data_IF_596044669067
#
_entry.id   IF_596044669067
#
_cell.length_a   1.000
_cell.length_b   1.000
_cell.length_c   1.000
_cell.angle_alpha   90.00
_cell.angle_beta   90.00
_cell.angle_gamma   90.00
#
_symmetry.space_group_name_H-M   'P 1'
#
loop_
_entity.id
_entity.type
_entity.pdbx_description
1 polymer ?
#
# COMPACT_ATOMS: atom_id res chain seq x y z
N UNK A 1 12.96 22.18 -17.68
CA UNK A 1 13.75 20.94 -16.92
C UNK A 1 14.63 20.41 -17.22
N UNK A 2 15.65 20.36 -16.28
CA UNK A 2 17.14 19.39 -16.51
C UNK A 2 16.71 18.38 -15.96
N UNK A 3 16.71 17.19 -16.99
CA UNK A 3 16.48 15.77 -16.71
C UNK A 3 17.88 14.45 -16.07
N UNK A 4 19.13 15.66 -16.29
CA UNK A 4 20.56 14.96 -16.15
C UNK A 4 20.07 14.38 -14.45
N UNK A 5 20.04 13.74 -13.81
CA UNK A 5 20.24 13.26 -12.12
C UNK A 5 21.09 14.12 -11.64
N UNK A 6 21.17 14.91 -10.45
CA UNK A 6 21.76 15.35 -9.67
C UNK A 6 22.86 14.71 -8.77
N UNK A 7 24.31 14.55 -9.03
CA UNK A 7 25.07 13.90 -8.53
C UNK A 7 24.58 13.76 -7.35
N UNK A 8 24.52 14.31 -5.75
CA UNK A 8 23.93 14.27 -4.68
C UNK A 8 22.90 12.61 -4.79
N UNK A 9 22.07 13.14 -5.97
CA UNK A 9 20.67 11.49 -5.82
C UNK A 9 21.27 10.42 -6.55
N UNK A 10 22.32 10.39 -7.68
CA UNK A 10 23.42 8.96 -7.63
C UNK A 10 24.04 8.79 -6.43
N UNK A 11 24.87 9.32 -6.04
CA UNK A 11 25.51 9.19 -4.61
C UNK A 11 24.63 8.69 -3.37
N UNK A 12 23.64 8.99 -3.64
CA UNK A 12 21.87 8.60 -2.44
C UNK A 12 22.04 7.23 -3.19
N UNK A 13 21.33 7.35 -4.52
CA UNK A 13 21.46 5.84 -4.61
C UNK A 13 22.13 4.85 -4.60
N UNK A 14 23.52 5.07 -4.49
CA UNK A 14 24.59 4.17 -4.30
C UNK A 14 24.60 3.61 -2.88
N UNK A 15 24.17 4.87 -1.85
CA UNK A 15 24.23 4.31 -0.39
C UNK A 15 23.05 3.49 -0.18
N UNK A 16 22.01 3.66 -0.80
CA UNK A 16 20.70 2.42 -0.45
C UNK A 16 20.96 1.42 -1.31
N UNK A 17 21.56 0.79 -2.20
CA UNK A 17 22.17 -0.11 -3.12
C UNK A 17 23.23 -1.29 -1.76
N UNK A 18 23.81 -0.20 -1.69
CA UNK A 18 24.80 -0.76 -1.16
C UNK A 18 24.13 -1.45 0.41
N UNK A 19 23.08 -0.24 1.14
CA UNK A 19 22.63 -0.67 2.19
C UNK A 19 21.77 -1.85 2.12
N UNK A 20 21.11 -2.14 1.08
CA UNK A 20 19.92 -3.15 0.26
C UNK A 20 21.01 -4.34 0.41
N UNK A 21 22.16 -4.19 -0.42
CA UNK A 21 22.87 -5.59 -0.35
C UNK A 21 23.54 -5.87 0.41
N UNK A 22 23.74 -5.31 1.68
CA UNK A 22 24.55 -5.90 2.96
C UNK A 22 23.44 -6.12 4.31
N UNK A 23 22.20 -5.24 4.34
CA UNK A 23 21.53 -5.70 5.09
C UNK A 23 20.19 -6.65 4.72
N UNK A 24 19.74 -6.65 3.74
CA UNK A 24 18.59 -7.77 3.37
C UNK A 24 19.01 -8.96 3.34
N UNK A 25 18.77 -9.94 4.24
CA UNK A 25 18.69 -11.32 3.81
C UNK A 25 18.19 -11.97 2.28
N UNK A 26 19.15 -12.82 1.68
CA UNK A 26 18.60 -13.35 0.76
C UNK A 26 17.43 -14.11 0.58
N UNK A 27 17.20 -14.82 1.58
CA UNK A 27 15.82 -15.51 1.74
C UNK A 27 14.53 -14.57 1.74
N UNK A 28 14.82 -12.80 2.17
CA UNK A 28 13.86 -12.12 2.21
C UNK A 28 13.52 -11.90 1.27
N UNK A 29 14.78 -11.33 0.03
CA UNK A 29 15.13 -10.69 -1.03
C UNK A 29 14.13 -11.63 -2.08
N UNK A 30 14.20 -13.04 -1.79
CA UNK A 30 13.83 -14.05 -2.51
C UNK A 30 12.20 -14.01 -2.20
N UNK A 31 11.89 -14.34 -1.55
CA UNK A 31 10.24 -13.99 -0.90
C UNK A 31 9.73 -12.77 -1.47
N UNK A 32 10.04 -11.79 -1.43
CA UNK A 32 9.79 -10.45 -2.09
C UNK A 32 10.23 -10.30 -3.69
N UNK A 33 10.74 -11.50 -3.97
CA UNK A 33 10.92 -11.29 -5.44
C UNK A 33 9.08 -12.00 -5.92
N UNK A 34 8.97 -13.40 -5.32
CA UNK A 34 7.79 -13.91 -5.59
C UNK A 34 6.78 -13.00 -5.82
N UNK A 35 6.52 -11.54 -5.00
CA UNK A 35 5.22 -10.92 -5.10
C UNK A 35 4.06 -11.04 -3.86
N UNK A 36 4.47 -12.25 -3.32
CA UNK A 36 4.06 -12.67 -1.99
C UNK A 36 3.73 -11.43 -1.01
N UNK A 37 2.87 -11.42 -0.23
CA UNK A 37 2.90 -10.25 0.92
C UNK A 37 4.11 -10.67 2.01
N UNK A 38 4.18 -9.90 2.39
CA UNK A 38 5.71 -10.33 3.19
C UNK A 38 5.00 -10.77 4.61
N UNK A 39 5.38 -11.78 5.28
CA UNK A 39 5.47 -12.48 6.70
C UNK A 39 5.57 -11.23 7.87
N UNK A 40 4.73 -10.90 8.90
CA UNK A 40 4.93 -10.49 9.87
C UNK A 40 6.31 -10.04 10.92
N UNK A 41 7.06 -11.10 10.41
CA UNK A 41 8.41 -10.98 10.95
C UNK A 41 9.25 -10.50 9.83
N UNK A 42 9.08 -10.47 8.99
CA UNK A 42 10.19 -9.92 7.96
C UNK A 42 9.76 -8.33 8.11
N UNK A 43 8.83 -8.43 7.73
CA UNK A 43 8.30 -6.10 8.43
C UNK A 43 8.71 -5.48 9.60
N UNK A 44 8.81 -6.69 10.18
CA UNK A 44 9.38 -6.50 11.24
C UNK A 44 10.56 -5.76 11.40
N UNK A 45 11.49 -7.33 11.26
CA UNK A 45 13.21 -6.89 11.11
C UNK A 45 13.59 -6.08 9.83
N UNK A 46 12.88 -5.84 8.77
CA UNK A 46 13.18 -4.41 8.09
C UNK A 46 12.87 -3.15 8.51
N UNK A 47 11.73 -2.78 8.82
CA UNK A 47 11.25 -1.74 9.58
C UNK A 47 12.60 -1.44 10.89
N UNK A 48 12.96 -2.33 11.35
CA UNK A 48 14.00 -1.98 12.86
C UNK A 48 15.25 -2.03 12.25
N UNK A 49 15.37 -2.71 10.86
CA UNK A 49 17.06 -2.16 10.50
C UNK A 49 16.96 -0.74 9.96
N UNK A 50 15.58 -0.66 9.37
CA UNK A 50 15.82 0.57 8.52
C UNK A 50 15.82 1.79 9.99
N UNK A 51 15.41 1.42 10.69
CA UNK A 51 14.72 2.51 11.89
C UNK A 51 16.40 2.82 12.69
N UNK A 52 17.03 1.56 12.50
CA UNK A 52 18.60 1.37 13.24
C UNK A 52 19.11 2.71 12.58
N UNK A 53 19.17 2.84 11.05
CA UNK A 53 19.89 3.81 10.50
C UNK A 53 18.69 5.10 10.02
N UNK A 54 17.78 5.39 10.64
CA UNK A 54 16.81 6.34 10.80
C UNK A 54 16.24 6.98 9.45
N UNK A 55 15.99 5.80 8.41
CA UNK A 55 15.21 5.69 7.07
C UNK A 55 13.83 5.02 7.59
N UNK A 56 13.15 4.63 8.97
CA UNK A 56 11.94 3.74 8.66
C UNK A 56 11.00 4.29 8.38
N UNK A 57 10.74 5.78 8.59
CA UNK A 57 9.84 6.69 8.37
C UNK A 57 10.21 8.24 6.95
N UNK A 58 10.11 7.31 5.98
CA UNK A 58 11.26 8.63 5.08
C UNK A 58 10.08 9.45 4.85
N UNK A 59 8.84 10.10 5.12
CA UNK A 59 7.92 11.32 4.70
C UNK A 59 7.31 11.64 5.68
N UNK A 60 8.09 11.36 7.32
CA UNK A 60 8.26 12.28 7.90
C UNK A 60 8.96 13.57 8.55
N UNK A 61 8.49 14.51 9.39
CA UNK A 61 8.96 15.78 9.83
C UNK A 61 10.23 15.22 10.54
N UNK A 62 11.45 15.81 10.81
CA UNK A 62 12.57 15.48 11.29
C UNK A 62 12.52 15.03 13.01
N UNK A 63 11.36 16.15 13.49
CA UNK A 63 11.07 16.20 14.78
C UNK A 63 10.32 15.18 15.14
N UNK A 64 9.82 14.50 14.46
CA UNK A 64 9.42 12.96 14.55
C UNK A 64 10.15 11.78 13.89
N UNK A 65 11.33 11.92 13.70
CA UNK A 65 12.20 10.71 13.20
C UNK A 65 12.40 10.74 11.65
N UNK A 66 11.94 11.54 10.94
CA UNK A 66 11.99 11.57 9.42
C UNK A 66 13.55 11.92 9.39
N UNK A 67 13.93 11.59 7.93
CA UNK A 67 15.55 11.70 7.65
C UNK A 67 15.98 13.61 6.92
N UNK A 68 15.10 13.59 6.84
CA UNK A 68 14.66 15.19 6.03
C UNK A 68 15.20 15.00 4.31
N UNK A 69 14.86 14.05 3.87
CA UNK A 69 14.90 13.68 2.67
C UNK A 69 14.12 14.53 1.74
N UNK A 70 14.90 15.29 0.45
CA UNK A 70 13.84 15.65 -0.83
C UNK A 70 12.97 14.71 -1.36
N UNK A 71 12.25 15.63 -1.52
CA UNK A 71 10.80 14.82 -2.67
C UNK A 71 11.89 13.57 -3.51
N UNK A 72 12.71 13.67 -3.94
CA UNK A 72 13.53 13.15 -5.07
C UNK A 72 13.85 12.31 -4.23
N UNK A 73 14.92 12.54 -3.02
CA UNK A 73 15.39 11.33 -2.56
C UNK A 73 14.54 10.52 -1.88
N UNK A 74 13.26 10.74 -1.38
CA UNK A 74 12.30 9.67 -0.65
C UNK A 74 11.69 8.78 -2.33
N UNK A 75 11.57 9.79 -3.77
CA UNK A 75 11.09 8.68 -4.55
C UNK A 75 12.23 7.94 -5.05
N UNK A 76 13.68 8.15 -5.02
CA UNK A 76 14.97 6.89 -5.09
C UNK A 76 14.67 6.01 -4.23
N UNK A 77 14.46 6.11 -2.85
CA UNK A 77 14.30 5.74 -1.77
C UNK A 77 13.20 4.37 -2.09
N UNK A 78 12.09 4.74 -2.66
CA UNK A 78 11.27 3.59 -2.77
C UNK A 78 11.23 2.94 -4.19
N UNK A 79 11.87 3.57 -5.23
CA UNK A 79 12.69 3.00 -6.20
C UNK A 79 13.48 1.64 -6.06
N UNK A 80 14.76 2.60 -4.76
CA UNK A 80 15.94 1.34 -4.51
C UNK A 80 15.33 -0.15 -4.04
N UNK A 81 14.26 0.13 -2.75
CA UNK A 81 13.85 -0.58 -1.50
C UNK A 81 12.87 -1.45 -2.32
N UNK A 82 12.10 -1.16 -3.84
CA UNK A 82 11.42 -2.01 -4.79
C UNK A 82 11.82 -3.05 -5.58
N UNK A 83 13.45 -2.31 -5.79
CA UNK A 83 14.20 -2.96 -6.93
C UNK A 83 14.82 -3.94 -6.34
N UNK A 84 15.36 -3.95 -4.77
CA UNK A 84 16.05 -5.05 -4.11
C UNK A 84 15.07 -5.81 -3.85
N UNK A 85 14.02 -5.53 -3.96
CA UNK A 85 13.16 -6.85 -3.10
C UNK A 85 12.81 -6.83 -1.66
N UNK A 86 13.08 -5.45 -1.64
CA UNK A 86 13.04 -5.40 0.16
C UNK A 86 11.36 -5.66 0.72
N UNK A 87 11.54 -5.81 1.73
CA UNK A 87 9.88 -5.33 2.58
C UNK A 87 9.08 -4.27 2.26
N UNK A 88 8.25 -4.33 2.24
CA UNK A 88 7.53 -2.79 2.54
C UNK A 88 7.71 -2.81 4.23
N UNK A 89 7.84 -1.58 4.75
CA UNK A 89 7.26 -1.51 6.09
C UNK A 89 6.30 -1.12 6.56
N UNK A 90 5.89 -1.15 7.61
CA UNK A 90 4.15 -1.23 7.85
C UNK A 90 3.51 0.18 7.47
N UNK A 91 3.50 0.07 6.28
CA UNK A 91 2.88 0.99 5.37
C UNK A 91 1.53 2.07 5.72
N UNK A 92 0.38 1.31 6.30
CA UNK A 92 -0.88 1.67 7.36
C UNK A 92 -0.45 2.84 8.23
N UNK A 93 0.71 1.81 9.32
CA UNK A 93 1.27 3.24 10.13
C UNK A 93 1.97 4.43 9.75
N UNK A 94 3.28 3.72 8.95
CA UNK A 94 3.88 4.90 8.59
C UNK A 94 3.29 5.74 7.41
N UNK A 95 2.71 5.65 6.54
CA UNK A 95 2.48 6.37 5.78
C UNK A 95 1.04 7.19 5.99
N UNK A 96 -0.17 6.15 6.77
CA UNK A 96 -1.47 6.58 6.95
C UNK A 96 -1.76 7.21 8.54
N UNK A 97 -1.48 6.02 9.05
CA UNK A 97 -1.75 6.49 10.91
C UNK A 97 -0.67 7.59 11.46
N UNK A 98 0.49 7.75 11.01
CA UNK A 98 1.75 8.25 11.61
C UNK A 98 1.41 10.09 11.29
N UNK A 99 0.99 9.99 9.94
CA UNK A 99 0.51 11.49 10.02
C UNK A 99 -0.43 11.86 10.51
N UNK A 100 -1.48 11.25 10.44
CA UNK A 100 -3.07 12.04 11.21
C UNK A 100 -2.33 11.64 13.01
N UNK A 101 -1.31 11.01 13.45
CA UNK A 101 -1.47 11.18 14.62
C UNK A 101 -0.25 12.55 14.96
N UNK A 102 0.90 12.71 14.30
CA UNK A 102 1.79 13.58 14.48
C UNK A 102 1.12 14.95 14.51
N UNK A 103 -0.11 15.24 13.60
CA UNK A 103 -0.39 16.14 13.18
C UNK A 103 -1.53 16.65 14.30
N UNK A 104 -2.88 15.57 14.12
CA UNK A 104 -4.06 15.95 15.19
C UNK A 104 -3.99 15.66 16.26
N UNK A 105 -3.65 14.32 16.87
CA UNK A 105 -3.32 13.58 18.39
C UNK A 105 -2.93 14.62 19.16
N UNK A 106 -3.50 14.12 20.41
CA UNK A 106 -2.41 14.52 21.67
C UNK A 106 -0.74 14.40 21.74
N UNK A 107 -0.54 15.08 22.64
CA UNK A 107 0.77 14.87 22.97
C UNK A 107 1.03 13.51 23.59
N UNK A 108 0.16 13.00 24.48
CA UNK A 108 0.44 11.81 24.99
C UNK A 108 0.45 10.76 24.10
N UNK A 109 -0.40 10.43 23.33
CA UNK A 109 -0.61 9.38 22.02
C UNK A 109 0.36 10.23 21.05
N UNK A 110 1.21 11.15 20.56
CA UNK A 110 2.02 10.95 20.19
C UNK A 110 3.41 10.46 20.52
N UNK A 111 3.72 10.71 22.08
CA UNK A 111 4.81 10.44 22.62
C UNK A 111 4.68 8.64 22.89
N UNK A 112 3.57 8.06 22.62
CA UNK A 112 3.59 6.71 23.04
C UNK A 112 3.25 6.06 21.54
N UNK A 113 3.01 6.51 21.00
CA UNK A 113 2.68 5.84 19.33
C UNK A 113 3.42 6.07 17.89
N UNK A 114 4.13 7.33 18.12
CA UNK A 114 5.39 7.78 17.62
C UNK A 114 6.34 6.18 16.87
N UNK A 115 7.13 6.57 18.30
CA UNK A 115 8.58 5.58 18.20
C UNK A 115 7.62 4.19 18.12
N UNK A 116 6.32 3.40 18.52
CA UNK A 116 6.10 2.44 18.23
C UNK A 116 5.80 2.27 16.44
N UNK A 117 5.14 2.84 15.95
CA UNK A 117 4.89 2.76 14.67
C UNK A 117 6.40 2.48 13.85
N UNK A 118 7.55 3.59 14.31
CA UNK A 118 8.98 3.77 13.48
C UNK A 118 9.42 2.70 13.97
N UNK A 119 9.46 2.06 15.18
CA UNK A 119 9.86 1.03 15.66
C UNK A 119 9.36 -0.49 14.93
N UNK A 120 8.24 -0.79 14.13
CA UNK A 120 7.22 -1.77 14.21
C UNK A 120 7.16 -2.52 15.75
N UNK A 121 6.94 -2.25 16.67
CA UNK A 121 6.94 -2.48 17.78
C UNK A 121 5.31 -2.73 17.95
N UNK A 122 4.18 -1.97 17.16
CA UNK A 122 2.77 -2.34 16.94
C UNK A 122 2.31 -2.41 15.72
N UNK A 123 1.75 -3.46 14.63
CA UNK A 123 1.65 -3.13 13.28
C UNK A 123 0.60 -2.70 13.24
N UNK A 124 -0.13 -1.77 12.05
CA UNK A 124 -1.25 -0.39 12.55
C UNK A 124 -2.45 -1.92 10.97
N UNK A 125 -3.30 -1.43 11.19
CA UNK A 125 -4.33 -1.68 10.04
C UNK A 125 -5.78 -0.51 9.97
N UNK A 126 -6.40 -0.70 9.19
CA UNK A 126 -7.24 0.70 8.89
C UNK A 126 -8.69 -0.11 8.58
N UNK A 127 -9.55 0.61 9.51
CA UNK A 127 -10.80 0.23 9.89
C UNK A 127 -11.85 1.41 9.24
N UNK A 128 -11.85 1.57 7.74
CA UNK A 128 -12.52 2.65 7.18
C UNK A 128 -13.76 2.12 6.84
N UNK A 129 -13.83 0.98 5.15
CA UNK A 129 -14.93 0.31 4.72
C UNK A 129 -15.45 -0.36 5.43
N UNK A 130 -17.08 -0.41 5.26
CA UNK A 130 -17.75 -1.29 5.69
C UNK A 130 -18.69 -2.18 4.56
N UNK A 131 -19.47 -3.14 5.05
CA UNK A 131 -20.19 -3.78 3.41
C UNK A 131 -20.96 -3.05 3.00
N UNK A 132 -21.66 -2.07 3.70
CA UNK A 132 -22.53 -0.86 2.72
C UNK A 132 -21.56 0.43 2.48
N UNK A 133 -20.73 0.84 2.76
CA UNK A 133 -20.00 1.67 2.86
C UNK A 133 -18.42 1.62 2.47
N UNK A 134 -17.98 1.65 0.76
CA UNK A 134 -16.90 1.91 0.36
C UNK A 134 -16.51 3.38 -0.11
N UNK A 135 -17.42 3.15 -1.67
CA UNK A 135 -17.16 4.58 -2.16
C UNK A 135 -17.44 6.14 -1.67
N UNK A 136 -18.95 5.56 -0.89
CA UNK A 136 -19.69 6.53 0.38
C UNK A 136 -19.49 6.47 1.48
N UNK A 137 -17.79 6.19 1.27
CA UNK A 137 -17.61 6.36 3.19
C UNK A 137 -18.48 6.88 4.51
N UNK A 138 -18.95 8.30 3.90
CA UNK A 138 -19.24 8.96 4.69
C UNK A 138 -20.60 7.87 5.46
N UNK A 139 -21.41 7.50 4.92
CA UNK A 139 -22.38 6.23 5.29
C UNK A 139 -22.07 5.43 5.65
N UNK A 140 -21.01 5.39 6.31
CA UNK A 140 -20.31 4.31 7.62
C UNK A 140 -21.48 4.30 9.03
N UNK A 141 -21.66 3.20 9.18
CA UNK A 141 -22.82 2.64 10.38
C UNK A 141 -21.82 2.16 11.53
N UNK A 142 -20.51 1.71 12.08
CA UNK A 142 -19.76 1.68 13.05
C UNK A 142 -20.23 2.41 13.88
N UNK A 143 -20.97 1.67 15.02
CA UNK A 143 -21.31 3.08 16.03
C UNK A 143 -20.40 2.99 17.22
N UNK A 144 -20.05 3.91 17.66
CA UNK A 144 -19.26 4.00 18.98
C UNK A 144 -20.03 5.57 19.77
N UNK A 145 -20.19 4.65 20.92
CA UNK A 145 -21.39 5.66 21.95
C UNK A 145 -20.46 5.76 23.44
N UNK A 146 -20.42 6.99 23.74
CA UNK A 146 -19.47 7.32 25.09
C UNK A 146 -20.40 6.62 25.98
N UNK A 147 -19.56 6.21 27.02
CA UNK A 147 -20.34 5.34 28.57
C UNK A 147 -18.70 5.47 29.17
N UNK A 148 -18.86 7.00 30.00
CA UNK A 148 -18.07 7.29 30.94
C UNK A 148 -16.71 7.43 30.43
N UNK A 149 -15.51 6.87 30.49
CA UNK A 149 -13.86 6.93 30.52
C UNK A 149 -13.85 6.07 29.27
N UNK A 150 -14.93 5.64 28.35
CA UNK A 150 -14.44 4.83 27.42
C UNK A 150 -15.78 4.59 25.99
N UNK A 151 -15.48 4.45 25.03
CA UNK A 151 -16.23 4.15 23.54
C UNK A 151 -16.85 2.65 23.99
N UNK A 152 -18.11 2.50 23.86
CA UNK A 152 -18.67 1.30 23.25
C UNK A 152 -18.45 0.88 21.52
N UNK A 153 -18.10 0.11 21.16
CA UNK A 153 -17.74 0.15 19.78
C UNK A 153 -19.03 -0.89 19.26
N UNK A 154 -19.78 -1.18 18.16
CA UNK A 154 -20.46 -1.95 17.58
C UNK A 154 -20.29 -1.87 16.11
N UNK A 155 -20.25 -2.91 15.29
CA UNK A 155 -20.11 -2.87 13.92
C UNK A 155 -19.57 -3.92 13.59
N UNK A 156 -19.50 -3.44 12.19
CA UNK A 156 -18.81 -4.26 10.98
C UNK A 156 -17.67 -3.48 10.26
N UNK A 157 -16.31 -3.83 9.99
CA UNK A 157 -15.49 -3.19 9.00
C UNK A 157 -15.05 -4.31 8.00
N UNK A 158 -14.37 -4.09 6.77
CA UNK A 158 -13.89 -4.95 5.56
C UNK A 158 -13.19 -4.30 5.01
N UNK A 159 -12.60 -5.06 4.10
CA UNK A 159 -10.98 -4.91 3.12
C UNK A 159 -10.22 -4.46 4.14
N UNK A 160 -9.89 -4.89 5.41
CA UNK A 160 -9.34 -4.51 6.33
C UNK A 160 -7.52 -4.94 5.65
N UNK A 161 -6.61 -4.55 5.41
CA UNK A 161 -5.51 -4.66 4.61
C UNK A 161 -4.66 -5.61 5.82
N UNK A 162 -4.22 -6.15 5.79
CA UNK A 162 -3.10 -6.61 7.13
C UNK A 162 -3.82 -6.92 8.73
N UNK A 163 -5.25 -6.91 8.32
CA UNK A 163 -5.82 -6.86 9.75
C UNK A 163 -5.49 -7.94 10.99
N UNK A 164 -5.29 -9.24 10.29
CA UNK A 164 -4.62 -10.30 10.87
C UNK A 164 -3.20 -10.31 11.23
N UNK A 165 -2.54 -9.30 11.03
CA UNK A 165 -1.10 -9.11 11.50
C UNK A 165 -1.25 -7.85 12.61
N UNK A 166 -1.94 -7.17 12.60
CA UNK A 166 -2.37 -5.88 12.81
C UNK A 166 -2.39 -6.00 14.48
N UNK A 167 -1.83 -5.17 15.38
CA UNK A 167 -1.88 -5.22 16.87
C UNK A 167 -2.93 -3.69 16.95
N UNK A 168 -2.78 -2.75 16.42
CA UNK A 168 -3.80 -1.30 16.43
C UNK A 168 -4.67 -1.21 15.13
N UNK A 169 -5.84 -0.63 15.26
CA UNK A 169 -6.44 -0.41 13.97
C UNK A 169 -6.91 1.60 14.27
N UNK A 170 -6.74 1.93 13.16
CA UNK A 170 -6.80 3.70 13.17
C UNK A 170 -8.78 2.98 12.72
N UNK A 171 -9.43 3.30 13.23
CA UNK A 171 -10.90 3.24 13.27
C UNK A 171 -11.50 4.38 12.58
N UNK A 172 -12.48 4.59 11.47
CA UNK A 172 -13.46 5.75 11.50
C UNK A 172 -14.87 4.78 12.23
N UNK A 173 -15.51 5.54 12.86
CA UNK A 173 -16.78 5.31 13.75
C UNK A 173 -17.92 6.33 14.05
N UNK A 174 -19.09 6.18 13.89
CA UNK A 174 -20.40 6.97 13.79
C UNK A 174 -20.43 7.55 15.60
N UNK A 175 -19.85 8.52 15.62
CA UNK A 175 -20.18 9.35 17.05
C UNK A 175 -21.68 10.03 17.53
N UNK A 176 -22.51 10.36 16.24
CA UNK A 176 -23.06 11.41 16.48
C UNK A 176 -24.14 10.77 15.09
N UNK A 177 -25.29 9.64 15.38
CA UNK A 177 -26.01 9.54 14.36
C UNK A 177 -26.97 10.53 13.94
N UNK A 178 -27.35 11.49 14.58
CA UNK A 178 -28.28 12.67 14.10
C UNK A 178 -27.27 13.88 13.05
N UNK A 179 -26.41 13.53 12.94
CA UNK A 179 -25.47 14.59 12.74
C UNK A 179 -25.41 14.71 10.76
N UNK A 180 -25.41 15.14 9.97
CA UNK A 180 -25.23 15.31 8.41
C UNK A 180 -23.48 13.89 8.33
N UNK A 181 -23.76 13.29 7.54
CA UNK A 181 -22.83 12.28 7.64
C UNK A 181 -21.44 12.70 7.49
N UNK A 182 -20.65 13.42 7.20
CA UNK A 182 -19.10 13.77 7.04
C UNK A 182 -19.47 14.02 8.58
N UNK A 183 -20.35 14.80 9.37
CA UNK A 183 -20.15 15.52 10.77
C UNK A 183 -19.95 14.42 11.69
N UNK A 184 -20.70 13.54 11.63
CA UNK A 184 -21.12 12.61 12.80
C UNK A 184 -20.05 11.13 13.19
N UNK A 185 -19.22 11.55 12.44
CA UNK A 185 -17.97 10.70 12.54
C UNK A 185 -16.37 11.05 13.35
N UNK A 186 -15.98 10.26 13.77
CA UNK A 186 -14.67 10.22 14.77
C UNK A 186 -13.48 9.07 14.49
N UNK A 187 -12.54 9.66 15.02
CA UNK A 187 -11.63 8.56 14.75
C UNK A 187 -11.19 8.11 15.67
N UNK A 188 -11.02 6.61 15.98
CA UNK A 188 -10.68 5.89 17.49
C UNK A 188 -9.27 5.10 17.24
N UNK A 189 -8.50 5.01 18.20
CA UNK A 189 -7.25 3.57 18.07
C UNK A 189 -7.74 2.51 19.04
N UNK A 190 -7.90 1.81 18.24
CA UNK A 190 -8.99 -0.03 18.81
C UNK A 190 -7.60 -0.59 18.84
N UNK A 191 -7.43 -1.55 19.86
CA UNK A 191 -6.22 -2.23 20.15
C UNK A 191 -7.06 -3.99 19.82
N UNK A 192 -6.80 -4.15 18.68
CA UNK A 192 -6.96 -5.39 18.01
C UNK A 192 -6.92 -6.47 18.86
N UNK A 193 -6.52 -6.41 19.87
CA UNK A 193 -7.02 -8.00 20.68
C UNK A 193 -8.01 -7.46 21.70
N UNK A 194 -8.71 -6.12 21.57
CA UNK A 194 -9.41 -6.11 22.63
C UNK A 194 -10.86 -6.77 22.21
N UNK A 195 -11.42 -7.46 23.95
CA UNK A 195 -12.44 -8.14 24.04
C UNK A 195 -13.45 -7.54 23.17
N UNK A 196 -14.06 -9.22 22.67
CA UNK A 196 -15.71 -8.41 21.47
C UNK A 196 -15.48 -8.01 19.96
N UNK A 197 -13.70 -8.08 19.90
CA UNK A 197 -13.18 -7.78 18.70
C UNK A 197 -13.10 -9.49 17.80
N UNK A 198 -13.75 -9.37 16.90
CA UNK A 198 -12.88 -10.71 15.78
C UNK A 198 -12.50 -10.05 14.55
N UNK A 199 -11.53 -10.59 14.36
CA UNK A 199 -11.01 -10.52 12.82
C UNK A 199 -10.98 -11.70 12.04
N UNK A 200 -11.11 -11.74 10.93
CA UNK A 200 -11.57 -12.90 9.84
C UNK A 200 -10.67 -12.59 8.89
N UNK A 201 -9.87 -13.63 8.38
CA UNK A 201 -9.11 -13.26 6.84
C UNK A 201 -10.44 -13.45 5.30
N UNK A 202 -10.59 -12.49 4.29
CA UNK A 202 -11.60 -12.64 3.50
C UNK A 202 -10.46 -13.46 2.22
N UNK A 203 -10.84 -14.52 2.28
CA UNK A 203 -9.86 -15.72 0.80
C UNK A 203 -10.55 -14.65 -0.64
N UNK A 204 -9.27 -13.96 -1.06
CA UNK A 204 -9.25 -12.89 -2.49
C UNK A 204 -9.70 -14.23 -3.30
N UNK A 205 -9.49 -13.49 -4.58
CA UNK A 205 -9.52 -14.56 -6.00
C UNK A 205 -7.64 -14.93 -6.53
N UNK A 206 -6.88 -14.14 -6.04
CA UNK A 206 -5.40 -14.65 -5.94
C UNK A 206 -5.30 -15.67 -5.11
N UNK A 207 -5.91 -16.37 -4.46
CA UNK A 207 -6.31 -17.30 -3.12
C UNK A 207 -5.11 -16.59 -1.63
N UNK A 208 -4.94 -14.90 -1.33
CA UNK A 208 -4.74 -14.73 -0.69
C UNK A 208 -5.51 -14.23 0.49
N UNK A 209 -4.49 -14.09 1.60
CA UNK A 209 -5.55 -13.78 3.36
C UNK A 209 -5.13 -12.13 3.43
N UNK A 210 -4.80 -11.43 2.27
CA UNK A 210 -4.44 -9.80 2.53
C UNK A 210 -5.03 -9.21 3.19
N UNK A 211 -6.68 -9.22 3.19
CA UNK A 211 -7.89 -8.34 3.91
C UNK A 211 -9.04 -9.30 5.00
N UNK A 212 -9.38 -8.33 5.65
CA UNK A 212 -9.89 -9.27 6.52
C UNK A 212 -11.73 -8.25 6.65
N UNK A 213 -12.38 -9.31 7.38
CA UNK A 213 -13.37 -8.47 7.91
C UNK A 213 -13.35 -8.55 9.37
N UNK A 214 -13.67 -7.46 10.28
CA UNK A 214 -13.17 -7.14 11.77
C UNK A 214 -14.81 -6.84 12.44
N UNK A 215 -15.12 -7.58 12.97
CA UNK A 215 -16.96 -7.45 13.96
C UNK A 215 -16.26 -6.68 15.33
N UNK A 216 -17.38 -6.04 15.77
CA UNK A 216 -17.17 -5.50 17.07
C UNK A 216 -18.43 -5.68 17.56
N UNK A 217 -18.29 -6.66 18.77
CA UNK A 217 -19.57 -6.45 19.74
C UNK A 217 -19.03 -5.71 21.23
N UNK A 218 -19.84 -4.86 21.29
CA UNK A 218 -19.85 -4.47 23.05
C UNK A 218 -17.98 -4.11 22.82
N UNK A 219 -17.24 -3.26 21.93
CA UNK A 219 -16.06 -3.56 21.94
C UNK A 219 -15.35 -1.96 23.05
N UNK A 220 -14.69 -2.40 23.96
CA UNK A 220 -14.61 -1.28 24.91
C UNK A 220 -13.12 -0.78 24.45
N UNK A 221 -13.50 0.59 24.04
CA UNK A 221 -12.17 1.47 23.65
C UNK A 221 -12.18 2.49 24.82
N UNK A 222 -11.00 2.88 25.47
CA UNK A 222 -10.82 3.95 26.04
C UNK A 222 -11.08 5.41 25.49
N UNK A 223 -11.30 6.60 26.03
CA UNK A 223 -12.13 7.74 25.34
C UNK A 223 -10.75 8.48 25.20
N UNK A 224 -9.42 8.33 25.98
CA UNK A 224 -8.37 8.60 25.54
C UNK A 224 -7.92 8.18 23.96
N UNK A 225 -8.17 6.99 23.39
CA UNK A 225 -7.84 6.90 22.31
C UNK A 225 -8.89 7.44 21.03
N UNK A 226 -9.82 8.77 21.32
CA UNK A 226 -9.95 9.33 20.30
C UNK A 226 -9.01 10.27 20.01
N UNK A 227 -9.15 10.48 18.64
CA UNK A 227 -8.37 11.16 17.90
C UNK A 227 -8.34 12.69 17.54
N UNK A 228 -7.77 13.39 18.29
CA UNK A 228 -8.26 14.86 18.48
C UNK A 228 -9.55 15.21 18.96
N UNK A 229 -10.08 15.68 17.81
CA UNK A 229 -11.83 16.51 18.77
C UNK A 229 -12.75 14.85 18.09
N UNK A 230 -14.10 15.16 18.63
CA UNK A 230 -14.84 13.91 18.21
C UNK A 230 -15.80 14.90 17.40
N UNK A 231 -16.19 13.64 16.73
CA UNK A 231 -17.04 14.28 15.19
C UNK A 231 -15.91 14.91 13.76
N UNK A 232 -14.93 14.83 14.26
CA UNK A 232 -13.38 15.43 13.33
C UNK A 232 -13.31 14.42 12.09
N UNK A 233 -13.54 13.08 12.51
CA UNK A 233 -12.57 12.09 12.23
C UNK A 233 -12.95 11.74 10.62
N UNK A 234 -13.81 12.55 9.66
CA UNK A 234 -13.56 12.92 8.30
C UNK A 234 -12.86 13.95 8.12
N UNK A 235 -12.33 14.93 8.74
CA UNK A 235 -11.34 16.21 8.16
C UNK A 235 -10.08 14.70 8.27
N UNK A 236 -9.79 14.48 9.31
CA UNK A 236 -8.95 13.51 9.66
C UNK A 236 -8.24 12.60 8.19
N UNK A 237 -9.46 11.81 7.71
CA UNK A 237 -9.82 10.89 6.84
C UNK A 237 -9.31 11.59 5.67
N UNK A 238 -9.83 12.75 5.04
CA UNK A 238 -9.43 13.17 3.88
C UNK A 238 -7.96 13.86 4.04
N UNK A 239 -7.21 14.21 5.10
CA UNK A 239 -6.28 14.45 5.36
C UNK A 239 -5.06 13.27 5.15
N UNK A 240 -5.62 12.33 5.76
CA UNK A 240 -4.50 11.17 5.50
C UNK A 240 -5.22 10.37 3.77
N UNK A 241 -6.23 10.53 3.21
CA UNK A 241 -6.17 10.02 1.40
C UNK A 241 -5.29 11.02 0.96
N UNK A 242 -5.25 12.52 1.33
CA UNK A 242 -4.58 13.19 0.73
C UNK A 242 -3.03 13.20 0.34
N UNK A 243 -2.70 12.08 1.53
CA UNK A 243 -1.31 11.74 1.84
C UNK A 243 -0.59 10.97 0.79
N UNK A 244 -1.74 9.78 -0.02
CA UNK A 244 -1.15 8.96 -1.12
C UNK A 244 -0.77 9.53 -2.19
N UNK A 245 -0.88 10.70 -2.70
CA UNK A 245 -1.20 11.11 -3.91
C UNK A 245 0.05 10.40 -4.81
N UNK A 246 1.28 10.20 -4.62
CA UNK A 246 2.46 10.50 -5.35
C UNK A 246 2.96 8.97 -5.56
N UNK A 247 2.71 8.16 -4.95
CA UNK A 247 2.34 6.52 -4.37
C UNK A 247 1.23 5.47 -5.01
N UNK A 248 0.26 6.50 -5.20
CA UNK A 248 -0.96 5.88 -5.96
C UNK A 248 -0.57 5.27 -7.66
N UNK A 249 0.77 5.81 -7.64
CA UNK A 249 1.03 6.09 -9.65
C UNK A 249 1.83 4.27 -9.34
N UNK A 250 2.32 3.53 -8.15
CA UNK A 250 3.57 2.61 -8.13
C UNK A 250 4.55 2.46 -9.22
N UNK A 251 4.55 3.44 -9.86
CA UNK A 251 5.89 3.52 -10.76
C UNK A 251 6.88 2.66 -10.27
N UNK A 252 8.28 2.91 -9.52
CA UNK A 252 8.83 1.99 -8.59
C UNK A 252 8.49 0.46 -8.67
N UNK A 253 6.83 0.32 -8.14
CA UNK A 253 6.50 -1.17 -8.45
C UNK A 253 6.70 -1.76 -10.03
N UNK A 254 6.03 -0.56 -10.50
CA UNK A 254 6.08 -0.99 -12.20
C UNK A 254 7.47 -1.46 -12.78
N UNK A 255 8.25 -0.52 -12.72
CA UNK A 255 9.68 -0.43 -13.05
C UNK A 255 10.12 -1.74 -12.38
N UNK A 256 10.03 -2.63 -11.31
CA UNK A 256 10.50 -3.98 -11.05
C UNK A 256 10.04 -4.68 -11.42
N UNK A 257 8.48 -4.63 -11.90
CA UNK A 257 7.89 -5.63 -12.66
C UNK A 257 8.44 -6.00 -14.32
N UNK A 258 8.24 -5.03 -14.68
CA UNK A 258 9.16 -4.94 -16.28
C UNK A 258 10.22 -5.48 -16.41
N UNK A 259 11.50 -5.16 -15.37
CA UNK A 259 12.75 -5.63 -15.63
C UNK A 259 12.44 -7.45 -14.97
N UNK A 260 11.57 -8.12 -14.18
CA UNK A 260 11.31 -9.38 -14.32
C UNK A 260 10.66 -9.89 -15.66
N UNK A 261 9.95 -9.18 -15.58
CA UNK A 261 8.96 -9.70 -17.68
C UNK A 261 10.45 -9.91 -18.27
N UNK A 262 10.98 -8.39 -18.37
CA UNK A 262 12.31 -8.84 -19.42
C UNK A 262 13.35 -10.01 -19.05
N UNK A 263 13.53 -10.04 -17.80
CA UNK A 263 14.04 -11.72 -17.22
C UNK A 263 14.05 -12.91 -18.08
N UNK A 264 12.24 -12.57 -17.42
CA UNK A 264 11.36 -14.18 -18.11
C UNK A 264 11.40 -14.24 -19.44
N UNK A 265 11.25 -12.77 -20.44
CA UNK A 265 11.33 -12.82 -21.61
C UNK A 265 12.23 -13.03 -22.02
N UNK A 266 13.58 -13.33 -21.94
CA UNK A 266 14.81 -13.48 -22.02
C UNK A 266 14.95 -15.45 -22.04
N UNK A 267 14.38 -15.65 -20.75
CA UNK A 267 14.43 -17.39 -20.88
C UNK A 267 13.35 -18.28 -21.55
N UNK A 268 12.01 -17.68 -21.74
CA UNK A 268 11.11 -18.12 -22.32
C UNK A 268 11.04 -18.07 -23.74
N UNK A 269 10.76 -19.05 -24.69
CA UNK A 269 10.94 -20.01 -25.94
C UNK A 269 9.97 -19.26 -26.81
N UNK A 270 9.95 -19.04 -27.59
CA UNK A 270 8.62 -19.07 -28.75
C UNK A 270 9.35 -19.46 -30.07
N UNK A 271 8.84 -20.69 -30.79
CA UNK A 271 9.01 -20.90 -31.99
C UNK A 271 10.79 -20.95 -32.21
N UNK A 272 11.46 -21.38 -31.25
CA UNK A 272 12.70 -21.62 -30.30
C UNK A 272 13.85 -20.60 -30.48
N UNK A 273 13.39 -19.42 -30.21
CA UNK A 273 13.62 -18.24 -30.20
C UNK A 273 13.45 -17.33 -29.10
N UNK A 274 14.36 -16.55 -27.90
CA UNK A 274 13.84 -15.99 -27.24
C UNK A 274 12.58 -15.04 -27.20
N UNK A 275 11.69 -15.11 -25.92
CA UNK A 275 10.23 -14.35 -26.79
C UNK A 275 10.19 -13.02 -26.54
N UNK A 276 11.38 -12.43 -25.68
CA UNK A 276 11.82 -10.99 -26.43
C UNK A 276 12.12 -10.35 -27.70
N UNK A 277 12.71 -11.35 -28.16
CA UNK A 277 12.57 -11.17 -29.75
C UNK A 277 11.64 -11.38 -30.79
N UNK A 278 10.05 -11.82 -29.84
CA UNK A 278 8.95 -11.89 -30.48
C UNK A 278 8.45 -10.81 -30.75
N UNK A 279 7.87 -9.95 -32.08
CA UNK A 279 7.57 -8.97 -32.63
C UNK A 279 6.09 -8.51 -31.89
N UNK A 280 5.20 -9.19 -31.71
CA UNK A 280 4.36 -9.08 -30.87
C UNK A 280 4.76 -8.24 -29.56
N UNK A 281 4.99 -9.50 -29.14
CA UNK A 281 5.60 -9.26 -27.19
C UNK A 281 6.31 -7.85 -27.04
N UNK A 282 7.41 -8.23 -28.06
CA UNK A 282 8.27 -6.82 -27.84
C UNK A 282 7.62 -5.60 -27.85
N UNK A 283 6.76 -5.44 -28.60
CA UNK A 283 6.17 -4.17 -28.85
C UNK A 283 5.01 -3.95 -28.09
N UNK A 284 4.36 -5.00 -27.14
CA UNK A 284 3.31 -4.79 -26.28
C UNK A 284 4.62 -3.93 -24.82
N UNK A 285 5.88 -5.01 -24.72
CA UNK A 285 6.53 -4.45 -23.67
C UNK A 285 6.96 -3.15 -23.76
N UNK A 286 7.11 -2.34 -24.73
CA UNK A 286 7.82 -1.28 -25.55
C UNK A 286 6.97 -0.09 -24.79
N UNK A 287 5.48 -0.18 -25.32
CA UNK A 287 4.03 0.35 -24.98
C UNK A 287 4.21 0.60 -23.39
N UNK A 288 4.19 -0.16 -22.71
CA UNK A 288 4.10 -0.37 -21.07
C UNK A 288 5.51 0.50 -20.83
N UNK A 289 6.29 0.06 -21.30
CA UNK A 289 7.69 0.86 -21.19
C UNK A 289 7.52 2.60 -20.95
N UNK A 290 6.79 2.89 -22.47
CA UNK A 290 6.37 4.23 -22.75
C UNK A 290 5.45 4.89 -21.90
N UNK A 291 4.58 4.03 -21.86
CA UNK A 291 3.36 4.61 -20.65
C UNK A 291 4.20 5.13 -19.70
N UNK A 292 5.25 3.73 -18.40
CA UNK A 292 5.27 4.05 -17.43
C UNK A 292 6.81 5.03 -17.18
N UNK A 293 7.29 5.42 -18.57
CA UNK A 293 8.51 6.92 -18.39
C UNK A 293 7.41 8.21 -18.67
N UNK A 294 6.26 8.10 -19.18
CA UNK A 294 5.44 9.39 -19.65
C UNK A 294 4.30 9.32 -17.70
N UNK A 295 4.56 8.60 -17.36
CA UNK A 295 4.31 8.44 -15.98
C UNK A 295 5.37 9.11 -14.69
N UNK A 296 6.36 8.58 -15.27
CA UNK A 296 7.21 8.73 -14.08
C UNK A 296 7.71 10.37 -14.46
N UNK A 297 7.92 10.83 -15.40
CA UNK A 297 7.81 12.10 -15.63
C UNK A 297 7.03 13.06 -15.08
N UNK A 298 5.41 12.78 -15.23
CA UNK A 298 4.63 13.24 -14.15
C UNK A 298 4.33 13.32 -12.92
N UNK A 299 5.21 12.32 -12.37
CA UNK A 299 5.85 12.23 -10.99
C UNK A 299 6.49 13.44 -10.57
N UNK A 300 7.48 13.28 -11.59
CA UNK A 300 8.66 14.38 -11.31
C UNK A 300 8.27 15.67 -11.26
N UNK A 301 7.10 16.04 -12.19
CA UNK A 301 6.38 17.66 -12.07
C UNK A 301 5.57 17.90 -10.90
N UNK A 302 5.06 16.28 -10.34
CA UNK A 302 4.51 16.34 -9.18
C UNK A 302 5.13 17.02 -7.84
N UNK A 303 5.91 16.23 -7.76
CA UNK A 303 7.42 16.66 -6.86
C UNK A 303 7.95 17.20 -6.76
N UNK A 304 7.90 18.56 -8.06
CA UNK A 304 8.89 19.35 -8.31
C UNK A 304 8.27 21.17 -7.63
N UNK A 305 6.85 20.50 -8.08
CA UNK A 305 5.69 21.64 -8.11
C UNK A 305 4.95 21.94 -6.28
N UNK A 306 5.68 23.03 -5.85
CA UNK A 306 5.13 23.20 -4.27
C UNK A 306 3.94 23.86 -3.85
N UNK A 307 3.11 23.70 -4.86
CA UNK A 307 1.81 24.45 -5.25
C UNK A 307 0.70 23.15 -4.79
N UNK A 308 -0.52 24.38 -4.97
CA UNK A 308 -2.13 23.35 -5.04
C UNK A 308 -2.32 23.03 -6.34
N UNK A 309 -1.85 22.88 -7.37
CA UNK A 309 -1.94 22.59 -8.05
C UNK A 309 -1.19 20.69 -8.34
N UNK A 310 -0.88 20.35 -7.26
CA UNK A 310 -0.16 18.86 -7.44
C UNK A 310 -2.08 17.83 -6.87
N UNK A 311 -2.63 18.54 -6.14
CA UNK A 311 -3.25 17.68 -6.08
C UNK A 311 -4.28 17.46 -6.97
N UNK A 312 -4.67 17.99 -8.15
CA UNK A 312 -5.56 17.13 -9.05
C UNK A 312 -4.83 16.72 -9.99
N UNK A 313 -4.14 16.66 -10.21
CA UNK A 313 -2.72 15.42 -10.84
C UNK A 313 -2.81 14.57 -10.16
N UNK A 314 -2.83 14.01 -8.67
CA UNK A 314 -2.95 12.79 -8.21
C UNK A 314 -3.81 12.04 -8.86
N UNK A 315 -5.08 12.24 -8.66
CA UNK A 315 -6.13 11.74 -9.41
C UNK A 315 -6.03 10.96 -10.76
N UNK A 316 -5.39 11.37 -11.69
CA UNK A 316 -4.81 11.27 -13.17
C UNK A 316 -3.80 10.02 -13.11
N UNK A 317 -2.49 10.47 -11.73
CA UNK A 317 -1.75 9.53 -11.98
C UNK A 317 -2.60 7.96 -11.19
N UNK A 318 -3.60 8.16 -10.44
CA UNK A 318 -3.85 6.68 -9.91
C UNK A 318 -4.71 5.97 -10.92
N UNK A 319 -5.70 6.48 -11.48
CA UNK A 319 -5.84 6.16 -12.88
C UNK A 319 -4.78 5.54 -13.60
N UNK A 320 -4.28 6.09 -14.36
CA UNK A 320 -3.23 5.75 -15.18
C UNK A 320 -2.24 4.42 -14.67
N UNK A 321 -2.34 4.87 -13.66
CA UNK A 321 -0.69 4.18 -12.78
C UNK A 321 -1.71 2.76 -12.47
N UNK A 322 -2.85 2.52 -12.11
CA UNK A 322 -4.00 1.41 -11.56
C UNK A 322 -4.03 0.71 -12.77
N UNK A 323 -3.98 1.16 -14.23
CA UNK A 323 -4.66 0.37 -15.53
C UNK A 323 -3.10 0.25 -16.21
N UNK A 324 -2.48 1.23 -15.79
CA UNK A 324 -0.79 0.16 -16.43
C UNK A 324 -0.36 -0.83 -15.47
N UNK A 325 -0.44 -1.11 -14.05
CA UNK A 325 0.07 -2.11 -13.08
C UNK A 325 -0.88 -3.18 -13.73
N UNK A 326 -2.66 -3.28 -14.05
CA UNK A 326 -3.03 -4.46 -14.36
C UNK A 326 -2.35 -4.98 -15.83
N UNK A 327 -1.99 -4.24 -16.82
CA UNK A 327 -1.46 -4.23 -18.18
C UNK A 327 -0.20 -5.11 -17.95
N UNK A 328 0.49 -4.31 -17.14
CA UNK A 328 1.70 -4.98 -16.72
C UNK A 328 2.10 -6.67 -16.25
N UNK A 329 0.86 -6.46 -15.08
CA UNK A 329 0.95 -8.30 -14.52
C UNK A 329 0.33 -8.87 -15.71
N UNK A 330 -1.02 -8.60 -16.33
CA UNK A 330 -1.07 -9.17 -17.92
C UNK A 330 -0.46 -9.72 -18.53
N UNK A 331 0.73 -8.70 -18.97
CA UNK A 331 2.25 -9.32 -19.71
C UNK A 331 3.21 -10.34 -19.09
N UNK A 332 3.16 -9.85 -17.65
CA UNK A 332 4.18 -10.99 -16.86
C UNK A 332 3.63 -12.47 -16.97
N UNK A 333 2.23 -12.54 -17.02
CA UNK A 333 1.43 -14.24 -16.70
C UNK A 333 1.69 -14.57 -18.34
N UNK A 334 1.39 -13.46 -19.58
CA UNK A 334 1.41 -14.25 -21.21
C UNK A 334 2.61 -14.28 -21.15
N UNK A 335 3.77 -13.79 -20.67
CA UNK A 335 5.28 -14.27 -20.88
C UNK A 335 5.25 -16.05 -20.76
N UNK A 336 4.98 -16.59 -19.68
CA UNK A 336 4.48 -17.86 -19.47
C UNK A 336 3.87 -18.72 -20.27
N UNK A 337 3.49 -17.71 -21.25
CA UNK A 337 2.31 -19.37 -22.31
C UNK A 337 1.38 -19.67 -21.06
N UNK A 338 1.01 -20.85 -21.47
CA UNK A 338 0.07 -21.51 -20.50
C UNK A 338 0.27 -22.01 -19.51
N UNK A 339 1.58 -21.74 -19.06
CA UNK A 339 1.63 -22.01 -17.72
C UNK A 339 1.65 -20.76 -16.70
N UNK A 340 1.18 -19.63 -17.43
CA UNK A 340 1.15 -18.85 -16.94
C UNK A 340 -0.45 -19.17 -16.09
N UNK A 341 -1.74 -19.23 -16.74
CA UNK A 341 -2.57 -19.68 -15.67
C UNK A 341 -3.12 -20.28 -14.76
N UNK A 342 -1.86 -21.37 -14.44
CA UNK A 342 -2.03 -21.87 -12.92
C UNK A 342 -1.83 -20.86 -11.63
N UNK A 343 -2.56 -21.02 -10.91
CA UNK A 343 -1.59 -20.72 -9.48
C UNK A 343 -0.97 -21.04 -8.65
N UNK A 344 0.46 -21.23 -9.03
CA UNK A 344 1.16 -22.02 -7.93
C UNK A 344 1.05 -21.32 -6.58
N UNK A 345 1.66 -22.69 -5.74
CA UNK A 345 1.26 -22.28 -4.29
C UNK A 345 2.45 -21.52 -3.60
N UNK A 346 2.11 -20.72 -2.88
CA UNK A 346 3.56 -20.10 -1.95
C UNK A 346 4.15 -21.04 -1.60
N UNK A 347 5.30 -21.52 -1.53
CA UNK A 347 6.33 -22.65 -0.94
C UNK A 347 6.58 -22.72 0.04
N UNK A 348 5.62 -21.89 0.66
CA UNK A 348 5.99 -21.70 2.56
C UNK A 348 4.83 -21.53 2.90
N UNK A 349 3.76 -21.62 2.05
CA UNK A 349 2.04 -22.39 2.61
C UNK A 349 1.28 -21.03 3.25
N UNK A 350 2.31 -19.37 3.03
CA UNK A 350 1.72 -18.49 4.30
C UNK A 350 0.43 -17.61 2.76
N UNK A 351 0.49 -17.56 1.84
CA UNK A 351 0.18 -16.96 1.27
C UNK A 351 -1.27 -17.76 0.34
N UNK A 352 -1.03 -18.83 -0.28
CA UNK A 352 -2.37 -19.28 -0.32
C UNK A 352 -2.72 -21.04 0.41
N UNK A 353 -3.63 -21.06 1.23
CA UNK A 353 -3.96 -21.84 1.89
C UNK A 353 -4.54 -23.55 1.66
N UNK A 354 -4.32 -23.22 -0.02
CA UNK A 354 -5.01 -24.40 -0.33
C UNK A 354 -4.07 -25.37 -0.27
N UNK A 355 -4.18 -26.65 -0.16
CA UNK A 355 -3.17 -27.82 -0.67
C UNK A 355 -3.49 -28.01 -2.12
N UNK A 356 -2.19 -27.88 -2.61
CA UNK A 356 -2.09 -28.41 -4.07
C UNK A 356 -1.78 -29.74 -4.54
N UNK A 357 -2.27 -30.10 -5.38
CA UNK A 357 -2.20 -31.28 -5.85
C UNK A 357 -1.02 -31.77 -6.97
N UNK A 358 0.15 -32.25 -6.31
CA UNK A 358 1.01 -32.44 -7.40
C UNK A 358 2.03 -31.50 -7.50
N UNK A 359 3.17 -31.18 -8.76
CA UNK A 359 4.33 -30.72 -8.78
C UNK A 359 3.42 -29.59 -9.90
N UNK A 360 3.69 -28.35 -9.65
CA UNK A 360 3.22 -27.12 -10.52
C UNK A 360 4.03 -27.10 -11.44
N UNK A 361 3.06 -26.51 -12.69
CA UNK A 361 4.14 -26.96 -14.04
C UNK A 361 4.89 -25.36 -13.94
N UNK A 362 4.65 -24.56 -13.04
CA UNK A 362 5.06 -23.22 -13.10
C UNK A 362 6.34 -23.26 -12.34
N UNK A 363 7.28 -22.50 -13.27
CA UNK A 363 8.64 -22.74 -12.95
C UNK A 363 8.99 -21.53 -12.09
N UNK A 364 10.15 -21.59 -11.15
CA UNK A 364 10.37 -20.81 -9.83
C UNK A 364 10.35 -19.36 -10.00
N UNK A 365 10.67 -19.02 -11.65
CA UNK A 365 10.51 -17.47 -11.67
C UNK A 365 9.41 -16.93 -12.31
N UNK A 366 8.29 -17.89 -12.37
CA UNK A 366 7.11 -17.46 -13.09
C UNK A 366 5.60 -17.64 -11.02
N UNK A 367 6.20 -18.43 -10.00
CA UNK A 367 5.46 -18.68 -9.00
C UNK A 367 5.32 -17.33 -8.62
N UNK A 368 3.76 -16.73 -8.06
CA UNK A 368 3.26 -15.82 -7.86
C UNK A 368 2.48 -14.83 -8.78
N UNK A 369 3.59 -14.89 -10.14
CA UNK A 369 2.58 -13.74 -11.28
C UNK A 369 1.07 -14.21 -11.84
N UNK A 370 0.35 -15.40 -11.38
CA UNK A 370 -0.79 -15.51 -11.82
C UNK A 370 -1.59 -14.59 -10.84
N UNK A 371 -0.94 -15.35 -9.34
CA UNK A 371 -2.00 -14.94 -7.95
C UNK A 371 -1.89 -13.41 -8.01
N UNK A 372 -0.68 -12.80 -8.58
CA UNK A 372 -0.86 -11.22 -8.74
C UNK A 372 -1.30 -10.44 -9.64
N UNK A 373 -1.28 -11.15 -10.55
CA UNK A 373 -2.72 -10.39 -11.78
C UNK A 373 -4.29 -10.54 -11.40
N UNK A 374 -4.19 -11.45 -10.80
CA UNK A 374 -5.72 -11.64 -10.34
C UNK A 374 -5.58 -10.18 -8.97
N UNK A 375 -4.93 -10.42 -7.99
CA UNK A 375 -4.70 -9.34 -7.22
C UNK A 375 -4.87 -7.69 -7.80
N UNK A 376 -4.29 -8.14 -8.95
CA UNK A 376 -3.84 -6.65 -9.43
C UNK A 376 -5.50 -6.16 -10.12
N UNK A 377 -7.01 -6.85 -10.54
CA UNK A 377 -7.81 -6.73 -10.46
C UNK A 377 -8.76 -5.41 -9.55
N UNK A 378 -8.31 -5.30 -8.54
CA UNK A 378 -8.85 -4.83 -7.33
C UNK A 378 -7.73 -3.28 -7.09
N UNK A 379 -6.65 -3.17 -7.81
CA UNK A 379 -6.08 -1.37 -8.43
C UNK A 379 -7.19 -0.72 -8.62
N UNK A 380 -7.97 -1.00 -9.15
CA UNK A 380 -9.07 0.46 -10.11
C UNK A 380 -9.93 0.60 -9.04
N UNK A 381 -9.82 -0.29 -7.97
CA UNK A 381 -10.93 -0.17 -7.15
C UNK A 381 -10.81 0.11 -5.53
N UNK A 382 -9.84 -0.13 -4.83
CA UNK A 382 -9.15 0.35 -3.83
C UNK A 382 -8.47 1.65 -4.33
N UNK A 383 -8.13 2.42 -2.94
CA UNK A 383 -7.66 4.03 -2.87
C UNK A 383 -8.72 5.04 -3.64
N UNK A 384 -9.65 4.73 -3.69
CA UNK A 384 -10.61 5.40 -4.29
C UNK A 384 -10.78 4.75 -5.80
N UNK A 385 -12.07 4.33 -5.97
CA UNK A 385 -12.23 4.02 -7.43
C UNK A 385 -12.20 4.57 -8.41
N UNK A 386 -11.51 4.12 -9.53
CA UNK A 386 -11.48 4.96 -10.65
C UNK A 386 -12.25 5.62 -10.90
N UNK A 387 -13.24 5.56 -11.19
CA UNK A 387 -14.97 6.32 -11.38
C UNK A 387 -14.86 7.66 -10.65
N UNK A 388 -14.38 6.98 -9.12
CA UNK A 388 -14.40 8.73 -7.86
C UNK A 388 -12.95 9.52 -8.74
N UNK A 389 -12.27 8.70 -8.85
CA UNK A 389 -11.25 9.76 -9.20
C UNK A 389 -11.18 10.70 -10.85
N UNK A 390 -11.96 10.03 -11.90
CA UNK A 390 -12.52 10.78 -12.98
C UNK A 390 -13.46 11.76 -12.54
N UNK A 391 -14.29 11.79 -11.41
CA UNK A 391 -15.24 12.12 -11.19
C UNK A 391 -14.25 13.43 -10.74
N UNK A 392 -13.49 13.57 -9.66
CA UNK A 392 -12.62 14.40 -8.96
C UNK A 392 -12.20 15.14 -10.46
N UNK A 393 -11.52 14.68 -11.31
CA UNK A 393 -10.57 14.76 -12.45
C UNK A 393 -11.91 16.10 -13.04
N UNK A 394 -13.17 15.46 -13.30
CA UNK A 394 -13.64 16.41 -14.29
C UNK A 394 -14.29 17.90 -13.33
N UNK A 395 -14.78 17.55 -11.50
CA UNK A 395 -14.71 18.71 -11.16
C UNK A 395 -13.68 19.52 -11.01
N UNK A 396 -12.18 19.12 -10.85
CA UNK A 396 -11.02 19.99 -10.05
C UNK A 396 -10.43 20.39 -11.32
N UNK A 397 -10.35 19.70 -12.20
CA UNK A 397 -9.27 19.82 -13.55
C UNK A 397 -9.93 20.40 -14.46
N UNK A 398 -11.20 20.04 -15.02
CA UNK A 398 -12.26 20.39 -16.25
C UNK A 398 -13.23 21.22 -15.52
N UNK A 399 -13.79 21.60 -14.33
CA UNK A 399 -14.45 22.17 -14.15
C UNK A 399 -16.14 21.87 -14.61
N UNK A 400 -16.27 20.64 -15.41
CA UNK A 400 -17.23 20.12 -15.30
C UNK A 400 -18.53 19.95 -14.01
#
# INVERSE_FOLDING_TARGET
MNLEPDPKDEAFRQELRAFIREQLPPDMAARGKRDFHPRKDDLVFWARTLNAKGWAVPHWPVEYGGPGWTPMQKFIFEEEMRAGFAPAVDRIGTELVGPVIYTFASPEQKAKYLPEIRNADRLWCQGFSEPGAGSDLASLRTRAVRDGDHYIVNGQKTWTTEGHHADMMFALVRTDPDAKAQRGISALLIDMNAPGLVCRPIYTIDEGLTVNEVFFDDVRVPAENLVGKENAGWSYAKFLLGNERTNSAEVPHTKRDIAQIEEIARIERKNGRPLIEDEKFANRLARIKIDTLALEYAIYRVLADEGEGANSVASVLKVRGSELRQRVADLAVEALGDRGVAVAPDPEGLHNMRDTFGETPVPDYGVGLAAKAMFRRATTIYGGANEIQRTIIAKTILQL
#
